data_IF_825588326060
#
_entry.id   IF_825588326060
#
_cell.length_a   1.000
_cell.length_b   1.000
_cell.length_c   1.000
_cell.angle_alpha   90.00
_cell.angle_beta   90.00
_cell.angle_gamma   90.00
#
_symmetry.space_group_name_H-M   'P 1'
#
loop_
_entity.id
_entity.type
_entity.pdbx_description
1 polymer ?
#
# COMPACT_ATOMS: atom_id res chain seq x y z
N UNK A 1 -5.46 -32.98 -1.03
CA UNK A 1 -5.09 -31.33 -1.60
C UNK A 1 -4.24 -31.59 -1.93
N UNK A 2 -3.77 -31.61 -3.54
CA UNK A 2 -2.38 -32.15 -4.30
C UNK A 2 -1.34 -30.44 -3.88
N UNK A 3 -0.41 -31.22 -3.10
CA UNK A 3 0.39 -30.01 -2.71
C UNK A 3 2.14 -29.99 -3.40
N UNK A 4 1.98 -30.91 -4.45
CA UNK A 4 3.18 -30.97 -5.24
C UNK A 4 3.76 -29.87 -5.77
N UNK A 5 3.16 -28.75 -6.10
CA UNK A 5 3.88 -28.04 -6.91
C UNK A 5 4.51 -26.60 -5.42
N UNK A 6 4.19 -27.00 -4.17
CA UNK A 6 5.08 -26.13 -3.42
C UNK A 6 6.60 -26.32 -2.92
N UNK A 7 7.06 -27.65 -3.98
CA UNK A 7 8.86 -27.71 -3.52
C UNK A 7 9.66 -27.59 -4.65
N UNK A 8 8.95 -27.08 -5.35
CA UNK A 8 9.16 -27.07 -7.10
C UNK A 8 10.06 -25.14 -7.19
N UNK A 9 11.11 -24.97 -7.60
CA UNK A 9 11.24 -24.09 -8.53
C UNK A 9 10.42 -23.36 -8.57
N UNK A 10 10.03 -21.92 -8.55
CA UNK A 10 9.15 -20.98 -8.70
C UNK A 10 8.81 -20.45 -9.80
N UNK A 11 10.20 -20.40 -11.00
CA UNK A 11 10.45 -19.68 -11.65
C UNK A 11 9.85 -19.90 -13.14
N UNK A 12 8.96 -20.75 -13.12
CA UNK A 12 8.08 -21.58 -14.55
C UNK A 12 6.51 -21.90 -14.33
N UNK A 13 6.32 -22.02 -13.31
CA UNK A 13 4.77 -22.61 -13.05
C UNK A 13 3.78 -21.51 -13.60
N UNK A 14 3.26 -21.69 -14.54
CA UNK A 14 2.03 -20.55 -14.92
C UNK A 14 0.63 -20.68 -14.36
N UNK A 15 0.49 -21.90 -13.34
CA UNK A 15 -0.31 -22.07 -12.48
C UNK A 15 -0.25 -20.75 -10.78
N UNK A 16 0.68 -20.70 -10.69
CA UNK A 16 1.36 -19.57 -9.92
C UNK A 16 0.85 -17.93 -10.80
N UNK A 17 -0.06 -17.56 -10.75
CA UNK A 17 -0.08 -16.64 -11.29
C UNK A 17 1.32 -15.00 -10.61
N UNK A 18 2.10 -14.59 -11.26
CA UNK A 18 3.23 -13.83 -11.06
C UNK A 18 1.82 -12.97 -10.70
N UNK A 19 1.86 -11.79 -10.04
CA UNK A 19 0.45 -10.40 -9.85
C UNK A 19 0.14 -10.34 -11.38
N UNK A 20 -1.59 -10.45 -11.48
CA UNK A 20 -1.62 -9.80 -13.15
C UNK A 20 -1.72 -8.13 -12.93
N UNK A 21 -1.57 -7.49 -12.31
CA UNK A 21 -1.27 -6.37 -12.10
C UNK A 21 -0.02 -5.69 -12.33
N UNK A 22 1.22 -6.75 -12.29
CA UNK A 22 2.87 -6.18 -12.28
C UNK A 22 3.45 -7.25 -12.87
N UNK A 23 4.17 -7.03 -14.12
CA UNK A 23 4.68 -7.73 -14.87
C UNK A 23 6.44 -7.24 -15.07
N UNK A 24 7.28 -8.23 -15.02
CA UNK A 24 8.64 -7.27 -16.03
C UNK A 24 8.95 -7.68 -17.27
N UNK A 25 8.10 -8.25 -18.18
CA UNK A 25 8.25 -8.60 -19.52
C UNK A 25 7.03 -7.52 -20.78
N UNK A 26 6.63 -6.96 -19.61
CA UNK A 26 5.13 -5.92 -20.10
C UNK A 26 4.87 -4.96 -18.96
N UNK A 27 5.12 -3.39 -19.86
CA UNK A 27 4.28 -2.81 -18.80
C UNK A 27 2.94 -2.21 -18.10
N UNK A 28 3.09 -2.73 -17.08
CA UNK A 28 1.72 -3.28 -16.34
C UNK A 28 1.81 -1.92 -15.27
N UNK A 29 1.29 -1.63 -14.56
CA UNK A 29 1.22 -1.11 -13.28
C UNK A 29 2.18 -0.99 -12.03
N UNK A 30 2.96 0.24 -12.79
CA UNK A 30 4.29 0.85 -12.26
C UNK A 30 3.57 1.10 -10.83
N UNK A 31 4.07 0.58 -9.69
CA UNK A 31 3.77 0.68 -8.14
C UNK A 31 4.13 1.48 -7.50
N UNK A 32 5.70 1.60 -8.23
CA UNK A 32 6.54 2.73 -7.35
C UNK A 32 6.61 4.01 -7.92
N UNK A 33 5.86 4.24 -9.40
CA UNK A 33 5.04 5.47 -9.88
C UNK A 33 4.00 6.00 -9.18
N UNK A 34 3.05 4.94 -8.83
CA UNK A 34 1.86 5.01 -8.21
C UNK A 34 1.57 5.35 -6.73
N UNK A 35 2.52 4.72 -6.09
CA UNK A 35 2.75 5.44 -4.73
C UNK A 35 3.05 6.77 -4.88
N UNK A 36 4.42 6.88 -5.26
CA UNK A 36 4.89 8.44 -5.33
C UNK A 36 3.67 9.38 -5.93
N UNK A 37 3.29 9.13 -6.47
CA UNK A 37 1.93 9.92 -7.10
C UNK A 37 0.84 10.68 -6.69
N UNK A 38 0.69 9.04 -5.72
CA UNK A 38 -1.02 9.86 -4.69
C UNK A 38 -0.31 10.15 -3.74
N UNK A 39 1.14 10.31 -3.09
CA UNK A 39 1.50 10.73 -1.97
C UNK A 39 1.52 12.13 -2.45
N UNK A 40 2.45 12.70 -3.69
CA UNK A 40 2.71 13.87 -4.10
C UNK A 40 0.94 14.61 -4.28
N UNK A 41 0.43 14.23 -4.41
CA UNK A 41 -1.07 14.52 -5.03
C UNK A 41 -1.65 14.83 -3.43
N UNK A 42 -1.74 14.05 -2.58
CA UNK A 42 -2.12 14.52 -1.11
C UNK A 42 -1.47 15.48 -0.48
N UNK A 43 0.02 15.67 -0.89
CA UNK A 43 0.60 16.91 -0.21
C UNK A 43 0.10 18.27 -0.87
N UNK A 44 -0.26 18.25 -2.52
CA UNK A 44 -0.74 19.25 -2.96
C UNK A 44 -1.72 19.86 -2.69
N UNK A 45 -2.07 18.86 -2.06
CA UNK A 45 -4.19 19.48 -1.55
C UNK A 45 -3.99 19.72 -0.53
N UNK A 46 -2.90 18.96 0.49
CA UNK A 46 -2.55 19.40 1.88
C UNK A 46 -2.01 21.37 1.85
N UNK A 47 -0.93 21.26 0.49
CA UNK A 47 -0.82 22.82 0.67
C UNK A 47 -1.42 23.69 0.20
N UNK A 48 -2.50 23.17 -0.61
CA UNK A 48 -4.03 24.23 -1.03
C UNK A 48 -4.76 24.70 -0.12
N UNK A 49 -4.84 23.47 0.86
CA UNK A 49 -5.43 23.97 2.41
C UNK A 49 -4.73 24.21 3.63
N UNK A 50 -3.86 24.41 3.46
CA UNK A 50 -2.68 25.25 3.84
C UNK A 50 -2.58 23.82 5.54
N UNK A 51 -2.36 22.79 5.16
CA UNK A 51 -2.64 21.79 6.46
C UNK A 51 -1.03 21.16 6.78
N UNK A 52 -0.58 21.90 7.65
CA UNK A 52 0.51 21.43 8.66
C UNK A 52 0.96 19.47 8.18
N UNK A 53 -0.46 18.63 8.94
CA UNK A 53 0.31 17.50 8.71
C UNK A 53 -1.40 16.75 8.86
N UNK A 54 -1.45 15.53 8.89
CA UNK A 54 -2.77 14.46 8.35
C UNK A 54 -2.68 13.66 9.44
N UNK A 55 -3.71 13.29 9.67
CA UNK A 55 -3.61 12.23 10.73
C UNK A 55 -4.86 11.04 10.74
N UNK A 56 -5.01 10.11 9.82
CA UNK A 56 -5.11 9.16 9.09
C UNK A 56 -5.90 7.68 9.54
N UNK A 57 -7.06 7.91 10.09
CA UNK A 57 -7.72 6.10 10.58
C UNK A 57 -8.18 5.42 9.36
N UNK A 58 -9.25 6.21 8.68
CA UNK A 58 -9.72 5.22 7.87
C UNK A 58 -8.56 4.60 6.97
N UNK A 59 -9.19 2.95 6.56
CA UNK A 59 -8.35 2.67 5.63
C UNK A 59 -7.79 2.56 4.31
N UNK A 60 -8.48 3.10 4.12
CA UNK A 60 -9.00 3.74 2.77
C UNK A 60 -8.01 4.82 2.18
N UNK A 61 -7.72 5.68 3.31
CA UNK A 61 -6.51 7.12 3.42
C UNK A 61 -5.56 6.26 3.83
N UNK A 62 -5.11 5.90 4.61
CA UNK A 62 -4.18 5.11 4.78
C UNK A 62 -3.70 4.36 3.61
N UNK A 63 -4.15 3.41 3.16
CA UNK A 63 -4.10 3.07 1.73
C UNK A 63 -3.57 3.81 0.83
N UNK A 64 -4.36 4.64 0.61
CA UNK A 64 -4.06 5.77 -0.40
C UNK A 64 -2.51 6.01 0.03
N UNK A 65 -2.37 6.86 1.07
CA UNK A 65 -1.27 7.47 1.05
C UNK A 65 0.44 7.03 1.68
N UNK A 66 0.07 5.70 2.15
CA UNK A 66 1.01 4.68 2.46
C UNK A 66 1.61 2.78 1.70
N UNK A 67 0.02 2.97 0.76
CA UNK A 67 0.14 1.65 -0.09
C UNK A 67 -0.27 0.74 0.77
N UNK A 68 0.00 0.69 2.71
CA UNK A 68 0.30 -0.33 3.34
C UNK A 68 -1.98 -0.86 3.58
N UNK A 69 -2.14 -2.19 3.16
CA UNK A 69 -3.07 -2.71 3.45
C UNK A 69 -2.98 -4.00 4.23
N UNK A 70 -4.05 -4.09 5.43
CA UNK A 70 -3.56 -5.73 6.23
C UNK A 70 -4.80 -6.52 5.81
N UNK A 71 -5.91 -6.14 5.17
CA UNK A 71 -7.12 -6.87 5.34
C UNK A 71 -7.83 -6.17 5.93
N UNK A 72 -9.37 -6.49 5.51
CA UNK A 72 -10.93 -5.76 5.94
C UNK A 72 -11.03 -5.27 7.06
N UNK A 73 -10.30 -6.98 8.22
CA UNK A 73 -10.21 -6.92 9.76
C UNK A 73 -10.16 -5.66 10.29
N UNK A 74 -9.11 -4.76 9.83
CA UNK A 74 -8.38 -3.88 10.76
C UNK A 74 -8.38 -2.61 9.88
N UNK A 75 -9.79 -2.82 9.18
CA UNK A 75 -9.75 -1.70 7.95
C UNK A 75 -10.37 -0.37 8.45
N UNK A 76 -11.53 -0.34 9.53
CA UNK A 76 -12.96 0.19 10.02
C UNK A 76 -12.43 0.43 11.88
N UNK A 77 -11.82 -0.43 12.52
CA UNK A 77 -11.95 -0.19 13.89
C UNK A 77 -10.96 0.61 14.65
N UNK A 78 -9.76 1.62 13.93
CA UNK A 78 -9.16 2.76 13.89
C UNK A 78 -8.32 2.28 15.10
N UNK A 79 -7.43 1.61 14.81
CA UNK A 79 -6.24 0.55 15.59
C UNK A 79 -5.41 0.89 15.36
N UNK A 80 -5.20 1.03 14.11
CA UNK A 80 -3.87 1.89 13.15
C UNK A 80 -4.30 3.27 13.04
N UNK A 81 -2.65 4.11 12.56
CA UNK A 81 -2.91 5.92 11.72
C UNK A 81 -2.03 5.68 11.13
N UNK A 82 -1.90 6.81 10.03
CA UNK A 82 -0.74 7.58 9.78
C UNK A 82 -0.45 8.66 10.23
N UNK A 83 0.38 8.99 10.22
CA UNK A 83 0.54 10.90 10.38
C UNK A 83 1.42 10.96 8.83
N UNK A 84 0.49 11.87 8.10
CA UNK A 84 1.15 12.11 6.67
C UNK A 84 1.84 13.97 7.01
N UNK A 85 2.94 14.45 7.19
CA UNK A 85 3.43 15.61 7.29
C UNK A 85 3.47 16.25 5.94
N UNK A 86 3.52 17.58 6.19
CA UNK A 86 3.34 18.42 4.71
C UNK A 86 4.40 18.51 3.78
N UNK A 87 5.63 17.59 4.41
CA UNK A 87 7.05 17.76 3.73
C UNK A 87 7.72 16.45 4.71
N UNK A 88 8.59 15.44 4.17
CA UNK A 88 9.07 14.79 4.64
C UNK A 88 8.11 13.36 4.91
N UNK A 89 8.46 12.06 5.10
CA UNK A 89 8.36 10.35 4.69
C UNK A 89 6.39 10.26 5.91
N UNK A 90 5.67 9.79 5.28
CA UNK A 90 4.76 9.68 6.02
C UNK A 90 4.98 8.15 7.02
N UNK A 91 4.27 8.06 8.49
CA UNK A 91 4.65 7.42 9.61
C UNK A 91 3.65 6.40 10.09
N UNK A 92 3.32 5.38 9.49
CA UNK A 92 2.54 4.29 9.49
C UNK A 92 2.14 3.59 11.19
N UNK A 93 1.49 4.03 11.92
CA UNK A 93 1.69 3.50 13.80
C UNK A 93 0.98 1.96 13.43
N UNK A 94 1.69 1.26 13.73
CA UNK A 94 0.68 -0.49 13.83
C UNK A 94 0.68 -1.14 14.74
N UNK A 95 -0.47 -1.94 14.71
CA UNK A 95 -0.28 -2.97 16.06
C UNK A 95 0.63 -3.44 16.05
N UNK A 96 0.81 -4.04 17.12
CA UNK A 96 1.96 -5.32 17.46
C UNK A 96 1.39 -6.57 17.12
N UNK A 97 1.84 -7.07 16.61
CA UNK A 97 1.44 -9.27 16.52
C UNK A 97 0.10 -9.84 15.92
N UNK A 98 -0.11 -9.00 14.75
CA UNK A 98 -0.98 -9.86 13.71
C UNK A 98 -0.12 -10.33 12.51
#
# INVERSE_FOLDING_TARGET
MDISFIGQPHEWDPRRLYSQTGADWQHRVDFDRLRGERLDRLRAQMKADDLGALVLFAGANIRYATASYQGNWKYNINIRYAVVPAEGEPILFETAGS
#
